data_IF_171801796743
#
_entry.id   IF_171801796743
#
_cell.length_a   1.000
_cell.length_b   1.000
_cell.length_c   1.000
_cell.angle_alpha   90.00
_cell.angle_beta   90.00
_cell.angle_gamma   90.00
#
_symmetry.space_group_name_H-M   'P 1'
#
loop_
_entity.id
_entity.type
_entity.pdbx_description
1 polymer ?
#
# COMPACT_ATOMS: atom_id res chain seq x y z
N UNK A 1 4.36 43.28 -50.01
CA UNK A 1 2.80 43.74 -50.05
C UNK A 1 2.22 43.14 -51.28
N UNK A 2 2.91 43.38 -52.58
CA UNK A 2 2.51 42.77 -53.78
C UNK A 2 2.06 41.17 -54.12
N UNK A 3 3.23 40.66 -53.62
CA UNK A 3 3.17 38.91 -53.49
C UNK A 3 2.08 38.84 -52.72
N UNK A 4 1.50 39.07 -51.44
CA UNK A 4 0.20 38.90 -51.07
C UNK A 4 -1.06 39.33 -51.54
N UNK A 5 -1.27 40.58 -51.68
CA UNK A 5 -2.23 40.83 -52.93
C UNK A 5 -2.30 39.69 -54.02
N UNK A 6 -1.24 39.21 -54.69
CA UNK A 6 -1.61 38.19 -55.98
C UNK A 6 -2.12 36.78 -54.96
N UNK A 7 -1.71 36.40 -54.09
CA UNK A 7 -2.10 35.14 -53.29
C UNK A 7 -3.21 35.31 -52.91
N UNK A 8 -4.22 36.77 -52.39
CA UNK A 8 -5.39 36.65 -52.08
C UNK A 8 -6.22 36.57 -53.18
N UNK A 9 -5.99 36.96 -54.41
CA UNK A 9 -6.89 37.04 -55.90
C UNK A 9 -6.56 36.06 -56.18
N UNK A 10 -5.82 34.79 -55.90
CA UNK A 10 -5.48 33.72 -56.78
C UNK A 10 -6.58 32.51 -56.25
N UNK A 11 -7.61 32.41 -57.56
CA UNK A 11 -8.60 31.68 -57.20
C UNK A 11 -8.11 30.05 -57.22
N UNK A 12 -6.99 29.40 -57.75
CA UNK A 12 -6.33 28.24 -56.95
C UNK A 12 -6.19 28.51 -55.56
N UNK A 13 -5.60 28.92 -54.91
CA UNK A 13 -5.39 28.89 -53.41
C UNK A 13 -7.12 29.18 -53.07
N UNK A 14 -8.01 30.16 -53.45
CA UNK A 14 -9.34 29.86 -52.54
C UNK A 14 -9.71 28.09 -52.67
N UNK A 15 -9.86 28.00 -54.16
CA UNK A 15 -10.69 26.06 -54.24
C UNK A 15 -9.79 25.31 -52.96
N UNK A 16 -8.37 25.45 -53.24
CA UNK A 16 -7.10 24.60 -52.25
C UNK A 16 -7.74 24.83 -50.77
N UNK A 17 -8.13 26.01 -50.56
CA UNK A 17 -8.43 26.19 -49.22
C UNK A 17 -9.90 25.70 -48.68
N UNK A 18 -10.89 26.65 -49.60
CA UNK A 18 -11.83 25.23 -49.29
C UNK A 18 -11.99 23.63 -49.54
N UNK A 19 -11.32 23.26 -50.17
CA UNK A 19 -11.20 21.70 -50.21
C UNK A 19 -10.81 21.19 -48.94
N UNK A 20 -9.70 22.44 -48.70
CA UNK A 20 -9.41 21.88 -47.32
C UNK A 20 -9.70 21.98 -45.91
N UNK A 21 -11.00 22.79 -45.90
CA UNK A 21 -11.47 22.55 -45.11
C UNK A 21 -12.89 22.36 -45.09
N UNK A 22 -13.00 21.51 -45.84
CA UNK A 22 -14.35 20.68 -46.45
C UNK A 22 -13.97 20.02 -45.47
N UNK A 23 -15.42 19.38 -44.63
CA UNK A 23 -15.31 18.15 -44.32
C UNK A 23 -14.51 18.38 -42.64
N UNK A 24 -14.18 19.72 -42.18
CA UNK A 24 -13.89 20.35 -41.04
C UNK A 24 -14.88 20.04 -39.80
N UNK A 25 -15.65 19.68 -39.08
CA UNK A 25 -16.78 19.21 -38.10
C UNK A 25 -16.71 21.10 -37.18
N UNK A 26 -17.08 22.14 -37.84
CA UNK A 26 -17.51 23.07 -37.38
C UNK A 26 -18.74 23.32 -36.45
N UNK A 27 -18.35 22.85 -35.36
CA UNK A 27 -19.59 22.71 -34.38
C UNK A 27 -19.54 22.51 -32.51
N UNK A 28 -18.14 21.72 -32.40
CA UNK A 28 -17.83 21.94 -31.03
C UNK A 28 -16.37 21.75 -30.63
N UNK A 29 -15.63 21.76 -29.91
CA UNK A 29 -13.97 21.94 -29.65
C UNK A 29 -14.34 20.27 -28.62
N UNK A 30 -14.58 20.12 -27.90
CA UNK A 30 -15.44 19.16 -27.12
C UNK A 30 -16.56 18.23 -26.81
N UNK A 31 -16.90 17.19 -26.92
CA UNK A 31 -18.27 16.54 -26.63
C UNK A 31 -18.51 17.11 -25.60
N UNK A 32 -17.83 17.75 -24.23
CA UNK A 32 -18.21 18.39 -23.26
C UNK A 32 -19.34 19.80 -23.65
N UNK A 33 -19.03 20.08 -24.43
CA UNK A 33 -19.50 21.83 -25.00
C UNK A 33 -20.95 21.78 -25.41
N UNK A 34 -21.34 20.79 -25.71
CA UNK A 34 -22.87 20.81 -26.24
C UNK A 34 -23.64 19.76 -24.94
N UNK A 35 -24.58 20.27 -24.11
CA UNK A 35 -25.65 19.65 -23.10
C UNK A 35 -26.06 18.63 -23.57
N UNK A 36 -26.67 18.05 -24.74
CA UNK A 36 -27.19 16.91 -24.70
C UNK A 36 -26.19 16.19 -25.53
N UNK A 37 -25.27 15.82 -26.03
CA UNK A 37 -24.40 15.07 -26.33
C UNK A 37 -24.07 14.99 -25.12
N UNK A 38 -23.66 15.34 -24.24
CA UNK A 38 -23.40 15.24 -22.49
C UNK A 38 -24.56 14.32 -21.87
N UNK A 39 -25.63 14.55 -22.32
CA UNK A 39 -26.57 14.24 -21.85
C UNK A 39 -27.19 12.19 -21.94
N UNK A 40 -26.79 12.19 -23.20
CA UNK A 40 -26.96 11.46 -24.40
C UNK A 40 -25.73 10.38 -23.51
N UNK A 41 -24.38 10.60 -23.24
CA UNK A 41 -23.22 9.70 -22.85
C UNK A 41 -23.59 9.36 -21.08
N UNK A 42 -24.02 10.10 -20.78
CA UNK A 42 -25.07 10.04 -18.99
C UNK A 42 -25.75 8.85 -19.28
N UNK A 43 -26.73 9.19 -20.00
CA UNK A 43 -27.89 8.06 -20.57
C UNK A 43 -27.28 6.39 -20.68
N UNK A 44 -26.27 6.61 -21.83
CA UNK A 44 -25.38 5.27 -22.49
C UNK A 44 -24.96 4.73 -21.19
N UNK A 45 -23.90 5.42 -20.14
CA UNK A 45 -23.68 5.32 -19.21
C UNK A 45 -24.43 4.33 -18.15
N UNK A 46 -25.93 4.71 -17.65
CA UNK A 46 -26.41 4.18 -16.54
C UNK A 46 -27.37 3.08 -17.55
N UNK A 47 -27.52 2.90 -19.04
CA UNK A 47 -27.79 2.00 -19.74
C UNK A 47 -26.79 0.68 -19.74
N UNK A 48 -25.89 1.07 -19.43
CA UNK A 48 -24.61 -0.37 -19.91
C UNK A 48 -24.43 -1.12 -18.59
N UNK A 49 -25.57 -2.55 -18.86
CA UNK A 49 -25.49 -3.11 -17.38
C UNK A 49 -23.59 -3.57 -16.79
N UNK A 50 -22.58 -3.88 -17.62
CA UNK A 50 -21.39 -3.42 -17.27
C UNK A 50 -20.95 -2.36 -16.11
N UNK A 51 -21.38 -1.25 -16.29
CA UNK A 51 -21.64 0.09 -15.28
C UNK A 51 -22.22 -0.42 -13.96
N UNK A 52 -23.74 -0.65 -14.35
CA UNK A 52 -24.85 -1.29 -13.56
C UNK A 52 -23.84 -2.48 -12.34
N UNK A 53 -23.24 -3.56 -12.65
CA UNK A 53 -22.74 -4.53 -12.02
C UNK A 53 -21.27 -4.52 -11.11
N UNK A 54 -20.46 -3.22 -11.89
CA UNK A 54 -18.93 -3.30 -11.73
C UNK A 54 -18.94 -2.74 -10.19
N UNK A 55 -20.02 -2.11 -9.70
CA UNK A 55 -19.85 -1.80 -8.12
C UNK A 55 -19.58 -3.10 -7.11
N UNK A 56 -20.96 -3.91 -7.87
CA UNK A 56 -21.10 -5.40 -6.96
C UNK A 56 -20.30 -6.23 -7.17
N UNK A 57 -19.25 -6.16 -8.50
CA UNK A 57 -18.33 -6.89 -8.99
C UNK A 57 -16.97 -6.36 -7.76
N UNK A 58 -17.12 -5.69 -7.78
CA UNK A 58 -15.36 -5.07 -7.01
C UNK A 58 -15.87 -5.03 -5.84
N UNK A 59 -17.28 -5.29 -5.15
CA UNK A 59 -17.31 -5.47 -3.65
C UNK A 59 -17.54 -7.03 -3.27
N UNK A 60 -18.03 -7.59 -4.23
CA UNK A 60 -18.74 -8.99 -3.70
C UNK A 60 -17.68 -9.64 -2.79
N UNK A 61 -16.34 -9.50 -3.08
CA UNK A 61 -15.22 -10.31 -2.20
C UNK A 61 -14.62 -9.76 -0.76
N UNK A 62 -15.25 -8.52 -1.20
CA UNK A 62 -14.97 -7.99 0.24
C UNK A 62 -15.87 -7.90 1.29
N UNK A 63 -15.41 -8.87 2.23
CA UNK A 63 -15.82 -8.76 3.57
C UNK A 63 -15.35 -8.86 4.75
N UNK A 64 -16.21 -8.43 6.13
CA UNK A 64 -15.45 -7.89 7.08
C UNK A 64 -16.27 -8.69 8.24
N UNK A 65 -15.73 -9.53 8.61
CA UNK A 65 -16.38 -10.01 9.90
C UNK A 65 -15.77 -9.44 11.03
N UNK A 66 -16.88 -9.28 12.62
CA UNK A 66 -16.66 -8.67 13.17
C UNK A 66 -15.70 -9.81 14.32
N UNK A 67 -14.56 -9.41 15.05
CA UNK A 67 -14.14 -9.75 15.81
C UNK A 67 -14.54 -11.07 16.59
N UNK A 68 -15.80 -10.40 16.99
CA UNK A 68 -16.53 -11.24 18.11
C UNK A 68 -17.83 -12.00 17.05
N UNK A 69 -17.30 -12.14 16.55
CA UNK A 69 -18.19 -13.13 16.23
C UNK A 69 -18.17 -14.69 16.59
N UNK A 70 -19.13 -15.03 16.97
CA UNK A 70 -19.45 -16.45 17.39
C UNK A 70 -17.98 -17.87 17.14
N UNK A 71 -18.13 -17.39 16.08
CA UNK A 71 -16.79 -18.86 15.46
C UNK A 71 -15.51 -18.06 15.68
N UNK A 72 -15.26 -17.34 15.44
CA UNK A 72 -13.86 -16.42 16.05
C UNK A 72 -13.54 -16.53 17.41
N UNK A 73 -14.71 -16.11 17.80
CA UNK A 73 -14.39 -16.38 19.56
C UNK A 73 -14.50 -18.04 20.09
N UNK A 74 -15.37 -18.72 19.53
CA UNK A 74 -15.38 -20.34 19.71
C UNK A 74 -13.77 -20.51 19.31
N UNK A 75 -13.30 -20.26 18.37
CA UNK A 75 -11.73 -21.00 17.64
C UNK A 75 -10.74 -20.33 18.89
N UNK A 76 -11.01 -19.32 18.96
CA UNK A 76 -10.20 -18.52 20.11
C UNK A 76 -9.85 -19.22 21.11
N UNK A 77 -11.09 -19.57 21.86
CA UNK A 77 -11.10 -20.46 22.89
C UNK A 77 -10.85 -22.14 22.74
N UNK A 78 -10.65 -22.16 21.76
CA UNK A 78 -10.45 -23.80 21.47
C UNK A 78 -9.26 -23.92 21.57
N UNK A 79 -8.12 -22.54 20.76
CA UNK A 79 -6.73 -22.53 20.80
C UNK A 79 -6.65 -22.33 21.69
N UNK A 80 -6.43 -21.78 22.90
CA UNK A 80 -6.39 -20.88 24.20
C UNK A 80 -6.41 -22.43 25.00
N UNK A 81 -6.92 -23.56 24.67
CA UNK A 81 -7.10 -24.85 25.29
C UNK A 81 -6.12 -26.06 25.34
N UNK A 82 -6.16 -25.54 24.02
CA UNK A 82 -4.97 -26.68 23.46
C UNK A 82 -3.76 -26.45 23.24
N UNK A 83 -3.35 -25.28 23.19
CA UNK A 83 -1.86 -24.43 23.42
C UNK A 83 -0.97 -25.00 24.45
N UNK A 84 -2.15 -25.01 25.86
CA UNK A 84 -1.31 -25.26 27.30
C UNK A 84 -0.17 -24.12 27.76
N UNK A 85 -0.08 -22.94 27.27
CA UNK A 85 0.46 -21.93 27.26
C UNK A 85 0.27 -21.74 28.81
N UNK A 86 -0.59 -21.54 29.26
CA UNK A 86 -1.22 -20.75 30.28
C UNK A 86 -0.80 -21.95 31.40
N UNK A 87 -0.45 -23.24 31.18
CA UNK A 87 0.16 -24.44 32.01
C UNK A 87 1.27 -24.32 32.35
N UNK A 88 1.95 -24.35 31.03
CA UNK A 88 3.51 -24.71 31.19
C UNK A 88 4.48 -23.25 31.12
N UNK A 89 4.32 -22.41 31.77
CA UNK A 89 4.65 -20.98 32.12
C UNK A 89 5.98 -21.05 32.26
N UNK A 90 6.63 -21.77 31.31
CA UNK A 90 8.46 -22.33 31.30
C UNK A 90 8.88 -20.89 32.02
N UNK A 91 9.54 -20.48 33.27
CA UNK A 91 9.97 -19.87 33.94
C UNK A 91 11.42 -19.54 33.25
N UNK A 92 11.69 -19.21 32.01
CA UNK A 92 12.82 -18.81 31.69
C UNK A 92 13.67 -17.85 31.91
N UNK A 93 13.54 -18.01 33.94
CA UNK A 93 14.63 -17.39 34.55
C UNK A 93 15.18 -17.82 35.37
N UNK A 94 16.91 -18.68 34.44
CA UNK A 94 18.04 -19.45 35.48
C UNK A 94 18.43 -18.12 36.05
N UNK A 95 18.24 -17.65 37.56
CA UNK A 95 18.82 -16.96 38.26
C UNK A 95 19.77 -17.77 39.20
N UNK A 96 21.43 -17.33 38.79
CA UNK A 96 22.56 -17.78 39.14
C UNK A 96 22.42 -16.54 40.58
N UNK A 97 22.55 -17.15 41.94
CA UNK A 97 22.61 -16.63 42.58
C UNK A 97 23.97 -16.13 42.84
N UNK A 98 24.01 -15.24 43.32
CA UNK A 98 25.51 -14.59 43.60
C UNK A 98 26.60 -15.49 44.46
N UNK A 99 25.94 -16.43 45.15
CA UNK A 99 26.64 -17.35 45.70
C UNK A 99 26.65 -18.45 45.31
N UNK A 100 26.53 -18.95 44.11
CA UNK A 100 26.41 -20.11 43.61
C UNK A 100 28.19 -20.41 42.99
N UNK A 101 28.07 -21.66 43.16
CA UNK A 101 29.37 -22.49 43.61
C UNK A 101 30.52 -22.09 42.49
N UNK A 102 29.38 -22.01 40.94
CA UNK A 102 30.32 -21.83 40.02
C UNK A 102 30.67 -20.45 39.54
N UNK A 103 29.91 -19.82 40.06
CA UNK A 103 29.88 -18.09 39.98
C UNK A 103 31.35 -17.56 40.98
N UNK A 104 31.35 -18.20 42.67
CA UNK A 104 32.03 -18.25 43.41
C UNK A 104 33.30 -18.67 42.63
N UNK A 105 33.54 -20.10 41.93
CA UNK A 105 34.50 -20.77 41.36
C UNK A 105 35.47 -19.84 39.84
N UNK A 106 34.44 -19.20 39.49
CA UNK A 106 34.73 -18.40 38.41
C UNK A 106 35.26 -17.16 38.97
N UNK A 107 35.07 -16.73 39.84
CA UNK A 107 35.62 -15.50 40.34
C UNK A 107 37.15 -15.40 40.94
N UNK A 108 37.00 -16.74 41.62
CA UNK A 108 38.67 -17.23 42.61
C UNK A 108 39.45 -17.37 41.33
N UNK A 109 39.47 -18.00 39.83
CA UNK A 109 39.87 -18.21 39.23
C UNK A 109 40.42 -17.31 38.72
N UNK A 110 39.64 -16.12 38.00
CA UNK A 110 39.79 -14.74 37.77
C UNK A 110 40.70 -14.08 38.69
N UNK A 111 40.61 -14.20 39.74
CA UNK A 111 41.34 -13.35 40.66
C UNK A 111 43.03 -13.72 40.72
N UNK A 112 43.22 -15.30 40.64
CA UNK A 112 44.52 -15.97 40.65
C UNK A 112 45.06 -15.73 39.74
N UNK A 113 44.25 -15.73 38.21
CA UNK A 113 44.68 -15.25 36.80
C UNK A 113 45.36 -13.70 36.69
N UNK A 114 44.59 -12.55 37.80
CA UNK A 114 44.57 -11.67 37.36
C UNK A 114 46.24 -11.20 37.75
N UNK A 115 47.00 -10.89 37.26
CA UNK A 115 48.17 -10.50 37.08
C UNK A 115 48.02 -8.18 37.84
N UNK A 116 46.48 -7.97 37.64
CA UNK A 116 46.76 -6.57 38.40
C UNK A 116 47.05 -6.92 40.28
N UNK A 117 45.98 -8.02 40.00
CA UNK A 117 45.97 -8.67 41.33
C UNK A 117 47.38 -9.37 42.01
N UNK A 118 47.79 -9.79 40.97
CA UNK A 118 49.15 -10.19 41.41
C UNK A 118 50.42 -8.92 42.20
N UNK A 119 50.32 -8.33 40.97
CA UNK A 119 51.19 -6.83 41.32
C UNK A 119 50.69 -6.23 41.76
N UNK A 120 49.44 -6.32 42.81
CA UNK A 120 49.14 -5.20 44.27
C UNK A 120 49.88 -5.57 45.18
N UNK A 121 50.61 -6.75 45.36
CA UNK A 121 50.81 -7.07 46.81
C UNK A 121 52.60 -6.46 46.40
N UNK A 122 52.76 -6.25 45.39
CA UNK A 122 54.62 -5.46 45.39
C UNK A 122 54.16 -4.19 45.15
N UNK A 123 53.19 -3.16 45.29
CA UNK A 123 53.04 -1.79 45.19
C UNK A 123 52.68 -1.49 46.63
N UNK A 124 52.72 -2.02 47.61
CA UNK A 124 52.78 -1.61 49.21
C UNK A 124 53.95 -1.49 49.36
#
# INVERSE_FOLDING_TARGET
>A
AAKASREIASDYKYKLGYEQDKGKLVGFLSVQDDPKLVHYMQVAKMQSDREYKKAYESSKTRYNMPADTVSVVAAKEAQDNITNINYKRLIHKYILLPDAVNVELARNMNRIQSEHEYKQDYNE
#
